data_IF_820191011467
#
_entry.id   IF_820191011467
#
_cell.length_a   1.000
_cell.length_b   1.000
_cell.length_c   1.000
_cell.angle_alpha   90.00
_cell.angle_beta   90.00
_cell.angle_gamma   90.00
#
_symmetry.space_group_name_H-M   'P 1'
#
loop_
_entity.id
_entity.type
_entity.pdbx_description
1 polymer ?
#
# COMPACT_ATOMS: atom_id res chain seq x y z
N UNK A 1 1.30 8.23 -9.38
CA UNK A 1 1.05 7.00 -10.30
C UNK A 1 1.79 5.71 -9.29
N UNK A 2 1.27 4.66 -8.78
CA UNK A 2 1.60 3.75 -8.07
C UNK A 2 3.18 3.40 -8.43
N UNK A 3 3.19 2.75 -8.93
CA UNK A 3 4.21 2.22 -9.41
C UNK A 3 5.54 2.96 -9.68
N UNK A 4 5.41 3.91 -9.37
CA UNK A 4 6.37 5.04 -9.53
C UNK A 4 6.84 5.20 -7.78
N UNK A 5 5.96 5.31 -6.84
CA UNK A 5 5.79 5.21 -5.76
C UNK A 5 6.69 4.11 -4.96
N UNK A 6 6.29 2.88 -5.59
CA UNK A 6 6.86 1.60 -5.36
C UNK A 6 8.24 1.38 -5.85
N UNK A 7 8.34 2.18 -7.09
CA UNK A 7 10.24 2.09 -7.55
C UNK A 7 10.85 2.78 -6.27
N UNK A 8 10.15 4.06 -5.80
CA UNK A 8 11.22 5.03 -5.05
C UNK A 8 10.94 4.79 -3.65
N UNK A 9 10.10 3.84 -2.51
CA UNK A 9 10.18 3.84 -1.51
C UNK A 9 11.54 2.21 -1.89
N UNK A 10 11.74 1.59 -2.83
CA UNK A 10 12.67 0.09 -2.64
C UNK A 10 13.97 1.13 -2.93
N UNK A 11 14.40 2.11 -4.05
CA UNK A 11 15.45 2.26 -3.85
C UNK A 11 15.61 3.18 -2.49
N UNK A 12 14.65 4.09 -2.40
CA UNK A 12 15.10 4.61 -0.27
C UNK A 12 15.78 3.51 0.49
N UNK A 13 14.91 2.27 0.38
CA UNK A 13 15.47 1.20 1.54
C UNK A 13 16.66 0.18 0.90
N UNK A 14 17.01 -0.04 -0.39
CA UNK A 14 18.26 0.21 -1.00
C UNK A 14 19.23 1.18 -0.28
N UNK A 15 18.89 2.25 -0.19
CA UNK A 15 20.07 3.47 -0.31
C UNK A 15 20.04 3.75 1.16
N UNK A 16 18.99 2.99 2.34
CA UNK A 16 19.05 3.22 4.02
C UNK A 16 18.64 2.05 4.88
N UNK A 17 19.54 0.60 4.28
CA UNK A 17 18.38 -0.41 4.78
C UNK A 17 18.67 -0.28 6.73
N UNK A 18 19.20 0.87 7.17
CA UNK A 18 18.17 1.41 8.57
C UNK A 18 16.87 0.92 8.78
N UNK A 19 16.52 1.45 7.84
CA UNK A 19 14.64 1.73 7.94
C UNK A 19 13.77 0.59 7.80
N UNK A 20 14.52 -0.37 7.31
CA UNK A 20 13.55 -1.94 7.28
C UNK A 20 12.98 -2.45 8.85
N UNK A 21 13.74 -2.22 9.65
CA UNK A 21 13.02 -2.48 11.20
C UNK A 21 12.09 -2.02 11.17
N UNK A 22 11.86 -0.89 10.77
CA UNK A 22 10.48 -0.18 10.92
C UNK A 22 9.34 -0.01 10.08
N UNK A 23 9.47 -1.04 9.09
CA UNK A 23 8.25 -0.88 8.07
C UNK A 23 7.11 -1.36 8.63
N UNK A 24 6.65 -2.21 9.21
CA UNK A 24 5.70 -2.66 10.11
C UNK A 24 5.12 -1.83 10.38
N UNK A 25 5.57 -0.71 11.51
CA UNK A 25 5.36 0.07 12.13
C UNK A 25 4.71 0.98 11.05
N UNK A 26 5.22 1.17 9.92
CA UNK A 26 4.85 2.41 9.07
C UNK A 26 3.99 2.14 8.26
N UNK A 27 3.95 0.95 8.11
CA UNK A 27 2.77 0.15 7.07
C UNK A 27 1.15 0.56 8.24
N UNK A 28 1.16 -0.20 9.18
CA UNK A 28 0.48 0.35 9.86
C UNK A 28 -0.31 1.74 9.82
N UNK A 29 0.62 2.80 10.31
CA UNK A 29 0.43 4.04 10.36
C UNK A 29 -0.31 4.67 8.61
N UNK A 30 0.52 3.95 8.00
CA UNK A 30 0.25 4.31 6.55
C UNK A 30 -1.51 4.30 6.41
N UNK A 31 -1.62 2.97 6.65
CA UNK A 31 -3.38 2.17 6.29
C UNK A 31 -4.01 2.92 7.03
N UNK A 32 -3.60 3.46 8.24
CA UNK A 32 -4.75 4.05 9.28
C UNK A 32 -5.25 5.52 8.18
N UNK A 33 -4.05 6.34 7.79
CA UNK A 33 -4.20 7.14 7.23
C UNK A 33 -4.80 7.18 5.89
N UNK A 34 -4.16 5.79 5.09
CA UNK A 34 -5.02 5.22 3.85
C UNK A 34 -6.81 5.39 4.01
N UNK A 35 -7.30 4.72 4.98
CA UNK A 35 -8.75 4.66 5.36
C UNK A 35 -9.28 5.62 5.40
N UNK A 36 -8.67 6.73 6.38
CA UNK A 36 -9.19 8.37 6.52
C UNK A 36 -9.71 9.16 4.99
N UNK A 37 -8.61 8.62 4.44
CA UNK A 37 -8.46 9.28 2.86
C UNK A 37 -9.41 8.55 2.21
N UNK A 38 -9.84 7.31 1.56
CA UNK A 38 -10.30 6.50 1.56
C UNK A 38 -11.85 6.84 1.69
N UNK A 39 -12.61 6.70 2.78
CA UNK A 39 -13.42 7.65 3.04
C UNK A 39 -13.92 8.56 2.40
N UNK A 40 -12.91 9.40 2.90
CA UNK A 40 -13.51 10.97 2.68
C UNK A 40 -13.87 10.78 0.98
N UNK A 41 -13.02 10.26 0.06
CA UNK A 41 -13.17 10.20 -1.10
C UNK A 41 -14.56 9.33 -2.10
N UNK A 42 -14.66 8.25 -0.85
CA UNK A 42 -15.51 7.20 -1.48
C UNK A 42 -16.66 7.67 -0.56
N UNK A 43 -16.97 8.16 0.42
CA UNK A 43 -18.13 8.68 1.42
C UNK A 43 -18.76 7.02 2.07
N UNK A 44 -17.45 6.06 2.14
CA UNK A 44 -18.26 4.76 2.80
C UNK A 44 -17.78 5.34 4.02
N UNK A 45 -18.54 4.49 4.76
CA UNK A 45 -18.50 4.35 6.10
C UNK A 45 -17.17 3.23 6.10
N UNK A 46 -16.25 3.78 7.64
CA UNK A 46 -14.91 3.31 7.95
C UNK A 46 -14.77 1.63 8.86
N UNK A 47 -15.87 1.55 9.21
CA UNK A 47 -16.58 0.10 9.38
C UNK A 47 -16.54 -0.92 8.07
N UNK A 48 -16.50 -0.65 6.98
CA UNK A 48 -16.50 -1.31 5.76
C UNK A 48 -14.77 -1.59 5.59
N UNK A 49 -13.53 -0.44 5.94
CA UNK A 49 -12.64 -1.23 5.56
C UNK A 49 -12.11 -2.06 6.31
N UNK A 50 -11.40 -3.14 6.26
CA UNK A 50 -10.45 -4.09 7.17
C UNK A 50 -9.66 -2.81 8.32
N UNK A 51 -9.66 -3.80 9.71
CA UNK A 51 -9.43 -2.82 10.74
C UNK A 51 -7.97 -2.89 10.63
N UNK A 52 -7.14 -4.21 9.64
CA UNK A 52 -5.27 -4.13 9.56
C UNK A 52 -5.31 -4.18 7.84
N UNK A 53 -4.37 -3.40 7.51
CA UNK A 53 -3.89 -3.51 5.93
C UNK A 53 -4.06 -5.18 5.75
N UNK A 54 -4.88 -5.67 4.82
CA UNK A 54 -4.71 -6.92 4.38
C UNK A 54 -3.23 -7.19 3.38
N UNK A 55 -2.58 -6.33 2.62
CA UNK A 55 -1.41 -6.62 2.13
C UNK A 55 0.33 -6.61 2.52
N UNK A 56 0.58 -7.61 2.56
CA UNK A 56 1.84 -8.26 2.81
C UNK A 56 2.87 -7.21 2.15
N UNK A 57 4.31 -7.08 2.99
CA UNK A 57 5.45 -6.17 2.26
C UNK A 57 5.61 -6.15 0.84
N UNK A 58 5.24 -7.86 0.62
CA UNK A 58 6.12 -7.82 -0.40
C UNK A 58 4.95 -8.14 -1.73
N UNK A 59 3.76 -7.70 -1.50
CA UNK A 59 2.45 -7.50 -1.98
C UNK A 59 2.55 -6.18 -2.10
N UNK A 60 3.00 -4.64 -0.98
CA UNK A 60 3.10 -4.09 -1.12
C UNK A 60 3.93 -3.66 -2.13
N UNK A 61 4.85 -4.22 -2.20
CA UNK A 61 6.52 -3.35 -3.05
C UNK A 61 6.37 -3.85 -4.07
N UNK A 62 5.64 -5.05 -4.63
CA UNK A 62 5.41 -5.32 -6.28
C UNK A 62 4.40 -4.55 -7.26
N UNK A 63 5.39 -4.32 -8.04
CA UNK A 63 5.30 -3.03 -9.18
C UNK A 63 3.78 -3.77 -10.12
N UNK A 64 3.75 -5.21 -9.65
CA UNK A 64 2.87 -5.81 -11.00
C UNK A 64 1.41 -6.48 -10.12
N UNK A 65 1.59 -6.22 -8.35
CA UNK A 65 0.37 -6.41 -7.76
C UNK A 65 -1.18 -5.36 -7.74
N UNK A 66 -2.02 -5.63 -8.20
CA UNK A 66 -3.49 -5.14 -8.36
C UNK A 66 -4.14 -5.88 -7.18
N UNK A 67 -5.02 -5.52 -6.65
CA UNK A 67 -6.22 -6.70 -5.59
C UNK A 67 -7.40 -6.71 -6.53
N UNK A 68 -7.93 -7.92 -6.70
CA UNK A 68 -9.07 -8.29 -7.70
C UNK A 68 -8.56 -9.01 -8.17
N UNK A 69 -9.82 -9.00 -9.57
CA UNK A 69 -9.17 -9.93 -10.74
C UNK A 69 -8.59 -8.89 -11.71
N UNK A 70 -7.57 -9.66 -12.28
CA UNK A 70 -7.09 -8.82 -13.42
C UNK A 70 -8.07 -8.88 -14.07
N UNK A 71 -7.90 -7.13 -14.86
CA UNK A 71 -8.69 -6.44 -16.39
C UNK A 71 -8.10 -7.89 -17.88
N UNK A 72 -9.35 -8.23 -18.00
CA UNK A 72 -9.33 -9.21 -19.37
C UNK A 72 -8.74 -7.96 -20.87
N UNK A 73 -8.70 -6.95 -20.19
CA UNK A 73 -8.30 -5.73 -21.32
C UNK A 73 -6.40 -5.75 -21.43
N UNK A 74 -5.93 -6.87 -22.08
CA UNK A 74 -4.82 -7.31 -22.17
C UNK A 74 -4.85 -5.81 -22.89
N UNK A 75 -3.36 -5.02 -22.93
CA UNK A 75 -3.13 -4.41 -24.49
C UNK A 75 -2.88 -4.77 -25.84
#
# INVERSE_FOLDING_TARGET
MIRVQRRDIVRLLEDNPSLKPYLDEAVKEAYENAKDLAMGETNLPLIIFPLECSYNLAEIFDNYFYPGEPSELNE
#
